data_IF_977049539749
#
_entry.id   IF_977049539749
#
_cell.length_a   1.000
_cell.length_b   1.000
_cell.length_c   1.000
_cell.angle_alpha   90.00
_cell.angle_beta   90.00
_cell.angle_gamma   90.00
#
_symmetry.space_group_name_H-M   'P 1'
#
loop_
_entity.id
_entity.type
_entity.pdbx_description
1 polymer ?
#
# COMPACT_ATOMS: atom_id res chain seq x y z
N UNK A 1 22.50 -1.51 -12.76
CA UNK A 1 21.34 -2.19 -12.22
C UNK A 1 20.86 -2.53 -10.77
N UNK A 2 19.71 -2.00 -11.00
CA UNK A 2 18.63 -1.82 -9.39
C UNK A 2 19.40 -3.35 -9.06
N UNK A 3 19.32 -3.33 -7.88
CA UNK A 3 19.24 -4.75 -7.18
C UNK A 3 17.95 -5.41 -7.37
N UNK A 4 18.08 -6.73 -7.72
CA UNK A 4 16.99 -7.83 -7.80
C UNK A 4 16.02 -7.85 -6.96
N UNK A 5 14.59 -7.03 -6.47
CA UNK A 5 14.19 -7.70 -5.40
C UNK A 5 13.10 -9.02 -5.60
N UNK A 6 14.14 -9.75 -4.72
CA UNK A 6 13.33 -11.12 -4.42
C UNK A 6 12.44 -11.27 -3.59
N UNK A 7 10.93 -12.15 -3.71
CA UNK A 7 10.05 -12.32 -2.93
C UNK A 7 10.06 -13.80 -2.66
N UNK A 8 10.00 -14.29 -1.04
CA UNK A 8 10.54 -15.42 -0.55
C UNK A 8 9.05 -15.46 0.15
N UNK A 9 8.26 -16.69 -0.43
CA UNK A 9 6.96 -17.09 0.46
C UNK A 9 7.26 -17.88 1.18
N UNK A 10 6.89 -18.08 3.11
CA UNK A 10 7.21 -18.75 3.54
C UNK A 10 8.90 -19.37 3.93
N UNK A 11 8.78 -19.72 4.83
CA UNK A 11 10.75 -20.27 5.35
C UNK A 11 10.57 -21.55 4.99
N UNK A 12 11.18 -22.18 3.70
CA UNK A 12 11.13 -23.59 3.74
C UNK A 12 12.66 -23.77 3.61
N UNK A 13 13.17 -25.05 3.57
CA UNK A 13 15.22 -25.33 4.06
C UNK A 13 15.52 -25.34 2.33
N UNK A 14 14.61 -25.04 1.52
CA UNK A 14 15.23 -24.61 0.48
C UNK A 14 14.76 -23.23 -0.01
N UNK A 15 14.38 -22.25 1.06
CA UNK A 15 14.59 -20.85 0.89
C UNK A 15 15.99 -20.62 0.51
N UNK A 16 16.06 -19.63 -0.57
CA UNK A 16 17.38 -18.82 -0.56
C UNK A 16 17.47 -17.62 0.32
N UNK A 17 17.53 -17.50 1.71
CA UNK A 17 17.24 -16.70 2.36
C UNK A 17 18.92 -16.49 2.45
N UNK A 18 19.52 -14.89 2.44
CA UNK A 18 20.84 -14.72 2.68
C UNK A 18 20.91 -15.02 4.21
N UNK A 19 21.64 -15.48 5.03
CA UNK A 19 21.90 -15.76 6.09
C UNK A 19 22.65 -14.56 6.52
N UNK A 20 22.33 -14.55 7.72
CA UNK A 20 22.97 -12.75 8.34
C UNK A 20 21.91 -11.54 7.82
N UNK A 21 21.10 -11.60 7.14
CA UNK A 21 20.26 -10.80 6.56
C UNK A 21 20.22 -9.84 7.61
N UNK A 22 19.39 -8.48 7.35
CA UNK A 22 19.04 -7.18 8.78
C UNK A 22 17.30 -7.19 8.04
N UNK A 23 16.15 -7.39 8.78
CA UNK A 23 14.87 -7.97 8.38
C UNK A 23 14.22 -7.02 9.38
N UNK A 24 13.81 -5.70 8.36
CA UNK A 24 12.66 -4.80 8.56
C UNK A 24 11.25 -4.92 9.45
N UNK A 25 10.63 -5.59 9.88
CA UNK A 25 9.81 -6.10 10.55
C UNK A 25 8.39 -5.76 11.01
N UNK A 26 7.57 -6.12 9.67
CA UNK A 26 5.77 -5.13 10.10
C UNK A 26 5.20 -5.51 9.01
N UNK A 27 3.75 -5.07 9.67
CA UNK A 27 2.72 -5.16 8.50
C UNK A 27 2.66 -4.47 7.54
N UNK A 28 3.41 -3.38 7.33
CA UNK A 28 3.79 -2.32 6.14
C UNK A 28 2.35 -2.26 4.85
N UNK A 29 1.29 -2.24 5.74
CA UNK A 29 0.21 -1.67 5.46
C UNK A 29 -0.23 -0.37 4.79
N UNK A 30 0.33 0.33 3.41
CA UNK A 30 0.37 1.78 3.21
C UNK A 30 1.66 2.10 2.56
N UNK A 31 3.05 1.31 3.35
CA UNK A 31 4.16 1.28 3.46
C UNK A 31 4.60 2.93 3.46
N UNK A 32 3.70 3.68 5.03
CA UNK A 32 4.05 5.21 4.98
C UNK A 32 5.12 5.59 5.82
N UNK A 33 5.68 6.88 6.48
CA UNK A 33 6.69 7.31 6.92
C UNK A 33 6.83 6.58 7.89
N UNK A 34 6.09 6.33 8.68
CA UNK A 34 6.77 5.69 10.07
C UNK A 34 7.26 3.96 9.60
N UNK A 35 6.50 2.93 8.76
CA UNK A 35 7.50 2.20 8.11
C UNK A 35 8.70 2.19 7.48
N UNK A 36 8.47 3.04 6.50
CA UNK A 36 9.67 4.00 5.84
C UNK A 36 10.75 3.94 6.88
N UNK A 37 10.60 4.77 8.40
CA UNK A 37 11.70 4.86 8.72
C UNK A 37 12.34 3.27 9.57
N UNK A 38 11.17 2.24 9.70
CA UNK A 38 11.99 1.00 9.90
C UNK A 38 12.84 0.67 9.13
N UNK A 39 12.67 1.14 7.78
CA UNK A 39 12.94 0.14 6.40
C UNK A 39 13.93 0.95 6.52
N UNK A 40 14.63 2.11 6.54
CA UNK A 40 15.63 2.77 6.83
C UNK A 40 16.53 2.14 7.57
N UNK A 41 16.42 2.13 9.00
CA UNK A 41 17.17 1.43 9.64
C UNK A 41 17.54 -0.03 9.43
N UNK A 42 17.10 -0.60 8.87
CA UNK A 42 17.56 -2.03 8.48
C UNK A 42 18.28 -1.64 7.41
N UNK A 43 18.24 -0.77 6.94
CA UNK A 43 19.18 -1.03 5.55
C UNK A 43 20.34 0.27 5.80
N UNK A 44 20.43 0.42 7.26
CA UNK A 44 21.32 1.30 7.67
C UNK A 44 22.46 0.34 8.24
N UNK A 45 21.83 -0.35 8.69
CA UNK A 45 22.20 -1.38 9.81
C UNK A 45 22.89 -2.57 8.77
N UNK A 46 22.26 -3.09 7.72
CA UNK A 46 22.89 -3.80 7.02
C UNK A 46 23.45 -3.38 5.58
N UNK A 47 23.57 -2.01 5.67
CA UNK A 47 25.02 -1.35 4.61
C UNK A 47 26.18 -1.28 6.09
N UNK A 48 26.13 -1.29 7.54
CA UNK A 48 27.24 -1.16 8.50
C UNK A 48 27.91 -2.34 8.48
N UNK A 49 26.96 -3.76 8.47
CA UNK A 49 27.13 -5.01 8.60
C UNK A 49 27.59 -5.51 7.31
N UNK A 50 28.00 -5.18 6.13
CA UNK A 50 27.93 -5.75 4.84
C UNK A 50 27.03 -6.83 4.44
N UNK A 51 25.94 -6.54 5.05
CA UNK A 51 24.29 -7.70 4.94
C UNK A 51 23.37 -7.00 4.08
N UNK A 52 22.49 -7.94 3.33
CA UNK A 52 21.53 -7.30 2.91
C UNK A 52 19.87 -7.42 3.56
N UNK A 53 19.72 -6.03 3.69
CA UNK A 53 18.56 -5.82 4.50
C UNK A 53 16.78 -6.55 3.36
N UNK A 54 15.78 -7.25 4.40
CA UNK A 54 14.68 -7.72 3.55
C UNK A 54 14.07 -7.58 4.08
N UNK A 55 12.86 -7.18 3.89
CA UNK A 55 10.91 -6.89 4.81
C UNK A 55 10.90 -8.24 4.98
N UNK A 56 10.18 -8.32 6.67
CA UNK A 56 9.63 -9.28 6.99
C UNK A 56 8.38 -8.98 6.95
N UNK A 57 7.02 -9.57 6.64
CA UNK A 57 5.69 -9.25 6.53
C UNK A 57 5.08 -10.71 6.24
N UNK A 58 3.41 -10.42 6.88
CA UNK A 58 2.44 -11.29 6.90
C UNK A 58 1.04 -11.41 5.64
N UNK A 59 1.18 -12.33 5.59
CA UNK A 59 -0.12 -12.55 4.65
C UNK A 59 -1.13 -13.74 5.30
N UNK A 60 -2.35 -13.83 4.81
CA UNK A 60 -3.33 -12.52 4.80
C UNK A 60 -2.63 -11.80 6.09
N UNK A 61 -3.15 -10.09 5.94
CA UNK A 61 -2.78 -9.43 7.38
C UNK A 61 -3.26 -10.04 8.59
N UNK A 62 -2.62 -10.06 9.49
CA UNK A 62 -3.07 -10.68 11.03
C UNK A 62 -4.56 -10.14 11.35
N UNK A 63 -4.58 -9.16 10.96
CA UNK A 63 -6.57 -8.66 11.40
C UNK A 63 -7.36 -9.41 11.04
N UNK A 64 -7.41 -9.22 9.67
CA UNK A 64 -8.31 -10.22 8.81
C UNK A 64 -8.29 -11.84 9.24
N UNK A 65 -7.37 -12.50 9.40
CA UNK A 65 -7.22 -13.73 10.52
C UNK A 65 -8.17 -13.65 11.79
N UNK A 66 -8.03 -12.68 12.09
CA UNK A 66 -8.79 -12.56 13.72
C UNK A 66 -10.29 -11.60 14.46
N UNK A 67 -10.44 -11.28 12.52
CA UNK A 67 -11.93 -10.68 12.63
C UNK A 67 -12.05 -10.61 10.73
N UNK A 68 -12.45 -12.23 10.75
CA UNK A 68 -13.00 -12.26 9.33
C UNK A 68 -14.13 -11.51 9.01
N UNK A 69 -15.31 -11.39 9.87
CA UNK A 69 -16.20 -11.16 9.52
C UNK A 69 -16.10 -9.11 9.70
N UNK A 70 -15.54 -8.94 9.88
CA UNK A 70 -14.95 -7.08 10.53
C UNK A 70 -15.08 -7.27 8.69
N UNK A 71 -15.22 -5.69 8.10
CA UNK A 71 -14.67 -4.79 6.54
C UNK A 71 -13.48 -4.22 7.82
N UNK A 72 -12.38 -4.29 6.54
CA UNK A 72 -10.81 -3.74 6.79
C UNK A 72 -10.63 -3.52 5.02
N UNK A 73 -10.84 -2.22 5.18
CA UNK A 73 -10.18 -1.23 4.11
C UNK A 73 -8.38 -1.33 4.62
N UNK A 74 -8.20 -2.09 3.61
CA UNK A 74 -6.44 -2.42 2.84
C UNK A 74 -6.03 -1.34 1.92
N UNK A 75 -5.06 -0.46 3.16
CA UNK A 75 -3.99 0.71 2.25
C UNK A 75 -3.54 0.05 1.05
N UNK A 76 -2.97 -1.07 0.96
CA UNK A 76 -2.54 -2.12 0.24
C UNK A 76 -2.80 -3.44 -0.11
N UNK A 77 -3.22 -3.78 -1.08
CA UNK A 77 -3.05 -5.13 -1.51
C UNK A 77 -1.22 -5.92 -1.40
N UNK A 78 -1.19 -7.27 -1.26
CA UNK A 78 0.02 -7.85 -1.15
C UNK A 78 0.85 -7.49 -2.52
N UNK A 79 0.11 -7.32 -3.58
CA UNK A 79 1.56 -7.27 -4.89
C UNK A 79 1.52 -5.63 -4.68
N UNK A 80 0.36 -4.07 -4.30
CA UNK A 80 1.26 -2.97 -4.19
C UNK A 80 1.95 -2.95 -3.35
N UNK A 81 2.16 -3.15 -1.97
CA UNK A 81 2.65 -3.68 -1.13
C UNK A 81 4.23 -3.94 -1.28
N UNK A 82 4.04 -5.30 -1.99
CA UNK A 82 5.52 -5.78 -2.85
C UNK A 82 6.09 -4.82 -3.43
N UNK A 83 5.67 -3.97 -4.71
CA UNK A 83 5.97 -3.10 -5.15
C UNK A 83 6.88 -1.50 -4.54
N UNK A 84 5.67 -0.99 -3.10
CA UNK A 84 6.28 -0.17 -2.54
C UNK A 84 7.47 -0.71 -1.93
N UNK A 85 7.71 -1.48 -1.14
CA UNK A 85 9.05 -2.30 -0.47
C UNK A 85 10.11 -2.18 -1.77
N UNK A 86 9.85 -2.99 -3.03
CA UNK A 86 10.35 -2.80 -3.93
C UNK A 86 11.41 -1.36 -4.50
N UNK A 87 10.56 -0.94 -4.07
CA UNK A 87 10.95 1.00 -4.34
C UNK A 87 11.91 1.56 -3.72
N UNK A 88 11.85 1.00 -2.20
CA UNK A 88 12.60 1.24 -0.82
C UNK A 88 14.32 1.11 -1.35
N UNK A 89 14.66 0.29 -1.71
CA UNK A 89 15.70 -0.32 -2.41
C UNK A 89 16.62 -1.73 -1.11
N UNK A 90 14.81 -2.29 -0.48
CA UNK A 90 15.34 -3.63 0.05
C UNK A 90 15.77 -4.63 -1.19
N UNK A 91 16.76 -5.83 -0.68
CA UNK A 91 17.03 -6.27 -1.39
C UNK A 91 15.87 -7.45 -1.66
N UNK A 92 14.83 -7.43 -1.20
CA UNK A 92 13.65 -8.65 -1.03
C UNK A 92 13.00 -8.32 -0.01
N UNK A 93 11.64 -9.56 0.21
CA UNK A 93 10.82 -9.37 0.76
C UNK A 93 10.24 -11.24 1.66
N UNK A 94 10.38 -10.90 2.66
CA UNK A 94 9.82 -12.58 3.51
C UNK A 94 8.59 -12.29 3.70
N UNK A 95 7.54 -13.00 2.82
CA UNK A 95 6.39 -13.19 3.30
C UNK A 95 5.74 -14.47 3.75
N UNK A 96 5.45 -14.17 5.17
CA UNK A 96 4.87 -15.36 6.13
C UNK A 96 3.58 -15.46 5.73
N UNK A 97 3.21 -16.78 5.54
CA UNK A 97 1.47 -16.64 5.82
C UNK A 97 1.32 -17.04 6.93
N UNK A 98 0.48 -16.37 7.28
CA UNK A 98 -0.61 -15.75 8.61
C UNK A 98 -1.83 -16.82 8.58
N UNK A 99 -1.23 -17.68 9.06
CA UNK A 99 -2.65 -18.90 9.63
C UNK A 99 -3.41 -19.40 10.60
N UNK A 100 -3.82 -20.48 11.30
CA UNK A 100 -4.35 -20.40 12.59
C UNK A 100 -2.78 -21.31 13.20
N UNK A 101 -1.51 -21.92 11.91
CA UNK A 101 -0.24 -22.18 12.95
C UNK A 101 0.21 -21.38 13.13
N UNK A 102 0.46 -19.98 12.63
CA UNK A 102 1.43 -19.15 12.77
C UNK A 102 0.66 -18.18 14.16
N UNK A 103 -0.41 -17.85 14.03
CA UNK A 103 -1.19 -17.30 15.27
C UNK A 103 -1.20 -18.33 16.13
N UNK A 104 -0.83 -19.26 16.48
CA UNK A 104 -0.48 -19.83 17.84
C UNK A 104 0.64 -20.03 17.98
N UNK A 105 1.79 -19.49 16.91
CA UNK A 105 3.28 -19.33 17.60
C UNK A 105 3.57 -18.69 18.85
N UNK A 106 4.55 -18.65 19.59
CA UNK A 106 4.82 -18.13 20.87
C UNK A 106 5.50 -17.09 20.38
N UNK A 107 5.96 -15.67 20.82
CA UNK A 107 7.01 -15.32 21.03
C UNK A 107 8.27 -15.75 20.80
N UNK A 108 8.56 -16.39 21.43
CA UNK A 108 10.07 -17.41 22.07
C UNK A 108 9.98 -18.10 20.31
N UNK A 109 9.43 -18.70 20.23
CA UNK A 109 9.29 -19.67 19.36
C UNK A 109 9.54 -19.05 18.02
N UNK A 110 8.75 -17.86 17.75
CA UNK A 110 8.95 -16.84 16.88
C UNK A 110 10.01 -16.63 17.18
N UNK A 111 10.97 -16.04 17.91
CA UNK A 111 12.18 -15.84 17.63
C UNK A 111 13.31 -16.72 17.58
N UNK A 112 12.88 -17.98 18.46
CA UNK A 112 14.11 -18.42 18.73
C UNK A 112 14.04 -19.79 16.79
N UNK A 113 12.98 -20.14 16.35
CA UNK A 113 12.48 -20.64 15.33
C UNK A 113 12.60 -20.35 14.55
N UNK A 114 11.86 -19.24 13.93
CA UNK A 114 11.83 -18.61 13.14
C UNK A 114 12.62 -17.27 12.72
N UNK A 115 13.04 -16.31 13.56
CA UNK A 115 14.20 -15.40 13.15
C UNK A 115 15.69 -15.98 13.10
N UNK A 116 15.57 -16.75 13.96
CA UNK A 116 17.14 -17.01 14.38
C UNK A 116 17.12 -18.92 13.47
N UNK A 117 16.42 -19.62 14.02
CA UNK A 117 16.97 -20.98 13.43
C UNK A 117 16.53 -21.18 11.95
N UNK A 118 15.42 -20.56 11.08
CA UNK A 118 15.16 -20.61 9.95
C UNK A 118 15.71 -19.49 9.46
N UNK A 119 15.51 -18.41 9.10
CA UNK A 119 15.81 -16.97 8.89
C UNK A 119 17.30 -17.35 9.15
N UNK A 120 18.27 -17.44 9.89
CA UNK A 120 19.50 -16.96 10.08
C UNK A 120 19.62 -15.35 10.36
N UNK A 121 18.85 -14.48 11.18
CA UNK A 121 18.95 -12.85 10.49
C UNK A 121 20.16 -12.62 11.21
N UNK A 122 20.65 -11.60 10.98
CA UNK A 122 21.86 -11.07 12.09
C UNK A 122 21.65 -9.44 12.68
N UNK A 123 20.34 -8.84 12.37
CA UNK A 123 19.46 -7.96 12.37
C UNK A 123 18.42 -7.63 12.79
N UNK A 124 17.22 -7.07 13.42
CA UNK A 124 16.20 -6.21 12.81
C UNK A 124 15.60 -5.01 13.48
N UNK A 125 15.28 -4.54 12.25
CA UNK A 125 14.71 -3.24 13.15
C UNK A 125 13.11 -3.55 12.69
N UNK A 126 12.19 -2.85 13.62
CA UNK A 126 10.70 -3.00 14.40
C UNK A 126 10.50 -1.49 14.82
N UNK A 127 9.13 -1.54 14.52
CA UNK A 127 8.53 -0.13 15.77
C UNK A 127 8.03 -0.33 16.80
N UNK A 128 8.04 0.85 17.64
CA UNK A 128 7.73 1.10 18.91
C UNK A 128 6.59 0.28 19.20
N UNK A 129 5.81 -0.04 18.50
CA UNK A 129 4.27 -0.71 18.83
C UNK A 129 4.35 -1.70 18.24
N UNK A 130 5.32 -2.59 17.77
CA UNK A 130 5.26 -3.80 17.02
C UNK A 130 4.84 -5.34 18.27
N UNK A 131 4.12 -5.86 17.79
CA UNK A 131 3.58 -6.77 18.97
C UNK A 131 3.76 -8.14 18.09
N UNK A 132 3.82 -9.01 18.55
CA UNK A 132 3.70 -10.85 17.82
C UNK A 132 3.87 -11.37 18.52
N UNK A 133 3.86 -13.16 18.21
CA UNK A 133 3.42 -13.96 18.28
C UNK A 133 2.13 -14.36 19.40
N UNK A 134 1.46 -15.39 19.80
CA UNK A 134 0.08 -15.95 19.95
C UNK A 134 -0.37 -14.46 21.76
N UNK A 135 -1.03 -14.39 21.46
CA UNK A 135 -1.33 -13.24 22.59
C UNK A 135 -1.33 -12.07 22.05
N UNK A 136 0.08 -11.44 21.38
CA UNK A 136 0.73 -10.15 21.26
C UNK A 136 1.45 -9.96 22.51
N UNK A 137 1.98 -10.94 23.12
CA UNK A 137 2.62 -10.93 24.19
C UNK A 137 4.30 -10.54 23.46
N UNK A 138 4.86 -10.74 22.76
CA UNK A 138 6.35 -10.30 22.27
C UNK A 138 6.38 -8.80 21.64
N UNK A 139 7.11 -7.68 22.19
CA UNK A 139 7.18 -6.94 22.14
C UNK A 139 8.84 -6.60 21.31
N UNK A 140 9.27 -5.25 21.19
CA UNK A 140 10.56 -5.01 20.34
C UNK A 140 11.22 -4.65 21.96
N UNK A 141 10.32 -4.97 23.45
CA UNK A 141 11.42 -4.84 24.60
C UNK A 141 12.02 -6.51 24.58
N UNK A 142 11.29 -7.26 24.22
CA UNK A 142 11.45 -8.92 24.37
C UNK A 142 12.70 -8.97 23.53
N UNK A 143 12.53 -8.27 22.25
CA UNK A 143 13.98 -8.34 21.37
C UNK A 143 14.71 -7.72 21.58
N UNK A 144 15.05 -6.74 22.03
CA UNK A 144 16.26 -5.96 22.95
C UNK A 144 16.57 -6.89 23.97
N UNK A 145 15.83 -7.61 24.79
CA UNK A 145 16.43 -8.45 26.02
C UNK A 145 16.82 -9.37 25.36
N UNK A 146 16.78 -10.18 24.49
CA UNK A 146 17.05 -11.56 23.45
C UNK A 146 18.32 -11.32 22.99
N UNK A 147 18.41 -10.12 22.29
CA UNK A 147 19.49 -10.16 21.38
C UNK A 147 21.01 -10.06 21.49
N UNK A 148 21.26 -9.88 22.93
CA UNK A 148 22.90 -10.28 23.68
C UNK A 148 22.81 -11.79 23.53
N UNK A 149 21.81 -12.70 23.92
CA UNK A 149 22.09 -13.91 23.56
C UNK A 149 22.17 -14.57 22.52
N UNK A 150 21.61 -13.78 21.55
CA UNK A 150 21.22 -14.60 20.16
C UNK A 150 22.10 -13.71 19.19
N UNK A 151 23.00 -12.78 19.34
CA UNK A 151 24.03 -12.08 18.72
C UNK A 151 23.43 -11.68 17.80
N UNK A 152 22.51 -11.06 17.73
CA UNK A 152 21.59 -10.22 16.95
C UNK A 152 21.90 -8.84 17.43
N UNK A 153 21.74 -7.33 16.33
CA UNK A 153 21.36 -6.25 16.60
C UNK A 153 19.51 -5.93 16.13
N UNK A 154 19.61 -4.62 17.48
CA UNK A 154 18.01 -5.02 17.23
C UNK A 154 17.95 -3.42 17.91
N UNK A 155 17.09 -2.85 16.53
CA UNK A 155 16.93 -1.20 16.56
C UNK A 155 15.23 -1.11 16.28
N UNK A 156 14.84 -0.03 17.32
CA UNK A 156 13.48 -0.40 17.42
C UNK A 156 13.12 1.59 17.60
N UNK A 157 12.33 1.61 16.62
CA UNK A 157 12.00 2.97 15.31
C UNK A 157 10.66 3.35 16.41
N UNK A 158 11.05 5.26 16.69
CA UNK A 158 10.10 5.47 17.44
C UNK A 158 8.95 5.70 16.85
N UNK A 159 7.78 6.14 16.70
CA UNK A 159 7.04 7.04 15.83
C UNK A 159 7.35 8.05 15.30
N UNK A 160 6.58 8.25 14.02
CA UNK A 160 6.85 9.49 13.08
C UNK A 160 5.95 10.31 13.09
N UNK A 161 6.10 11.28 13.66
CA UNK A 161 5.22 12.54 13.68
C UNK A 161 4.60 13.20 12.81
N UNK A 162 3.96 13.77 12.48
CA UNK A 162 3.54 14.97 11.70
C UNK A 162 2.73 15.91 12.12
N UNK A 163 3.44 17.07 12.34
CA UNK A 163 2.07 18.44 13.04
C UNK A 163 1.93 17.59 14.69
N UNK A 164 2.49 17.04 15.15
CA UNK A 164 1.85 16.37 16.68
C UNK A 164 1.36 15.01 16.36
N UNK A 165 0.77 14.69 15.40
CA UNK A 165 0.30 13.38 15.01
C UNK A 165 0.95 12.06 14.56
N UNK A 166 0.39 11.19 15.17
CA UNK A 166 1.73 10.26 14.67
C UNK A 166 0.68 9.10 13.05
N UNK A 167 1.83 9.23 12.55
CA UNK A 167 1.64 8.75 11.42
C UNK A 167 1.36 7.21 11.38
N UNK A 168 0.30 6.49 11.38
CA UNK A 168 -0.66 5.05 11.26
C UNK A 168 -0.74 4.71 9.93
N UNK A 169 -1.19 3.78 9.71
CA UNK A 169 -2.11 3.33 8.52
C UNK A 169 -3.66 3.53 8.93
N UNK A 170 -4.12 3.17 10.52
CA UNK A 170 -5.33 3.97 10.72
C UNK A 170 -5.46 5.14 10.22
N UNK A 171 -4.96 6.46 10.76
CA UNK A 171 -4.62 7.59 10.48
C UNK A 171 -5.42 7.69 8.96
N UNK A 172 -4.14 7.52 8.08
CA UNK A 172 -4.38 7.56 6.42
C UNK A 172 -5.93 7.18 6.46
N UNK A 173 -6.35 5.68 6.72
CA UNK A 173 -7.50 5.42 6.31
C UNK A 173 -9.15 6.45 6.50
N UNK A 174 -8.50 6.94 7.94
CA UNK A 174 -9.67 8.19 8.55
C UNK A 174 -9.23 9.25 7.44
N UNK A 175 -8.27 9.77 7.11
CA UNK A 175 -8.10 10.66 6.20
C UNK A 175 -8.96 10.02 4.41
N UNK A 176 -8.54 9.21 4.32
CA UNK A 176 -8.76 8.75 2.90
C UNK A 176 -10.21 8.79 3.05
N UNK A 177 -11.00 8.42 3.93
CA UNK A 177 -12.33 7.87 4.23
C UNK A 177 -13.12 9.63 4.30
N UNK A 178 -12.19 10.42 4.54
CA UNK A 178 -12.86 11.70 5.07
C UNK A 178 -12.53 12.51 3.64
N UNK A 179 -11.54 11.86 2.58
CA UNK A 179 -11.67 12.55 1.24
C UNK A 179 -10.38 13.71 1.35
N UNK A 180 -9.48 13.61 2.53
CA UNK A 180 -8.46 14.59 2.58
C UNK A 180 -7.07 13.71 2.37
N UNK A 181 -7.04 13.87 0.92
CA UNK A 181 -6.08 13.13 -0.05
C UNK A 181 -4.69 14.11 0.11
N UNK A 182 -4.31 15.05 0.31
CA UNK A 182 -3.49 15.46 0.84
C UNK A 182 -2.52 15.10 2.27
N UNK A 183 -3.52 14.49 3.40
CA UNK A 183 -3.08 14.67 4.81
C UNK A 183 -2.50 13.39 4.60
N UNK A 184 -3.35 12.37 3.57
CA UNK A 184 -3.10 10.84 3.65
C UNK A 184 -1.99 10.69 2.66
N UNK A 185 -1.40 11.46 1.66
CA UNK A 185 -0.39 11.44 0.71
C UNK A 185 0.98 11.98 2.03
N UNK A 186 0.94 13.25 2.54
CA UNK A 186 1.71 13.74 3.54
C UNK A 186 2.75 12.20 4.24
N UNK A 187 1.19 11.32 5.37
CA UNK A 187 1.73 10.62 6.04
C UNK A 187 1.97 9.61 5.31
N UNK A 188 1.99 9.18 3.96
CA UNK A 188 2.49 8.19 2.79
C UNK A 188 3.65 8.60 2.55
N UNK A 189 4.14 9.57 2.49
CA UNK A 189 4.99 10.57 1.56
C UNK A 189 5.14 10.58 0.08
N UNK A 190 3.75 9.68 -0.57
CA UNK A 190 3.48 9.68 -1.67
C UNK A 190 2.06 9.64 -2.02
N UNK A 191 1.63 9.93 -3.36
CA UNK A 191 -0.03 9.50 -3.44
C UNK A 191 -0.10 8.32 -3.27
N UNK A 192 -1.43 8.13 -2.38
CA UNK A 192 -2.26 7.00 -2.30
C UNK A 192 -2.45 6.56 -3.90
N UNK A 193 -2.60 5.32 -3.85
CA UNK A 193 -2.42 4.40 -5.33
C UNK A 193 -3.55 3.34 -4.92
N UNK A 194 -3.87 2.94 -5.85
CA UNK A 194 -4.68 1.46 -5.95
C UNK A 194 -3.92 0.84 -7.67
N UNK A 195 -3.80 -0.39 -7.62
CA UNK A 195 -3.88 -1.04 -8.95
C UNK A 195 -5.26 -2.07 -9.28
N UNK A 196 -5.28 -1.96 -10.55
CA UNK A 196 -6.28 -2.58 -10.60
C UNK A 196 -6.52 -3.15 -12.27
N UNK A 197 -7.27 -3.87 -13.03
CA UNK A 197 -7.35 -4.32 -14.58
C UNK A 197 -8.48 -3.37 -14.73
N UNK A 198 -8.44 -3.00 -15.90
CA UNK A 198 -9.61 -2.10 -16.58
C UNK A 198 -10.33 -3.29 -17.06
N UNK A 199 -12.07 -3.16 -17.22
CA UNK A 199 -12.70 -3.99 -17.30
C UNK A 199 -13.68 -3.24 -17.54
N UNK A 200 -14.84 -3.81 -18.68
CA UNK A 200 -15.71 -3.59 -19.87
C UNK A 200 -16.48 -2.54 -19.09
N UNK A 201 -17.11 -1.46 -18.98
CA UNK A 201 -18.52 -0.66 -18.19
C UNK A 201 -19.22 -0.66 -19.55
N UNK A 202 -20.33 0.39 -19.11
CA UNK A 202 -21.44 0.72 -19.46
C UNK A 202 -21.36 1.12 -21.14
N UNK A 203 -20.47 1.59 -21.65
CA UNK A 203 -19.76 2.99 -22.42
C UNK A 203 -20.84 4.34 -22.33
N UNK A 204 -21.80 4.32 -21.78
CA UNK A 204 -22.21 5.99 -21.82
C UNK A 204 -21.12 6.94 -22.04
N UNK A 205 -20.32 7.05 -21.27
CA UNK A 205 -19.59 8.09 -21.08
C UNK A 205 -18.79 8.40 -22.56
N UNK A 206 -18.68 7.36 -23.37
CA UNK A 206 -17.87 7.32 -24.86
C UNK A 206 -19.14 8.58 -25.66
N UNK A 207 -20.53 8.05 -25.70
CA UNK A 207 -21.42 8.97 -26.58
C UNK A 207 -21.08 10.18 -26.16
N UNK A 208 -20.69 10.50 -24.74
CA UNK A 208 -20.57 11.69 -24.47
C UNK A 208 -19.30 12.81 -24.60
N UNK A 209 -18.41 12.06 -24.79
CA UNK A 209 -17.01 12.77 -25.41
C UNK A 209 -16.33 12.35 -24.18
N UNK A 210 -16.36 11.05 -23.15
CA UNK A 210 -15.79 11.07 -21.96
C UNK A 210 -15.63 9.45 -21.91
N UNK A 211 -14.94 8.88 -22.54
CA UNK A 211 -14.79 7.17 -22.60
C UNK A 211 -14.06 7.03 -21.29
N UNK A 212 -14.45 6.18 -20.32
CA UNK A 212 -13.92 5.83 -19.08
C UNK A 212 -13.25 4.65 -19.09
N UNK A 213 -12.37 4.35 -18.65
CA UNK A 213 -11.60 2.99 -18.18
C UNK A 213 -12.28 2.96 -16.86
N UNK A 214 -12.78 1.63 -16.18
CA UNK A 214 -13.50 1.21 -15.20
C UNK A 214 -12.57 -0.32 -14.66
N UNK A 215 -12.36 0.20 -13.18
CA UNK A 215 -11.49 -0.42 -12.22
C UNK A 215 -12.47 -0.57 -10.98
N UNK A 216 -12.25 -2.21 -10.76
CA UNK A 216 -13.43 -2.97 -9.56
C UNK A 216 -12.45 -2.50 -8.55
N UNK A 217 -12.83 -2.12 -7.31
CA UNK A 217 -12.04 -2.07 -6.52
C UNK A 217 -12.54 -3.03 -5.14
N UNK A 218 -11.39 -3.29 -4.43
CA UNK A 218 -12.37 -4.04 -3.01
C UNK A 218 -13.55 -3.62 -2.46
N UNK A 219 -14.70 -4.53 -2.08
CA UNK A 219 -15.39 -4.66 -1.40
C UNK A 219 -15.67 -3.34 -0.20
N UNK A 220 -14.33 -3.53 0.99
CA UNK A 220 -14.09 -2.97 1.91
C UNK A 220 -13.32 -1.58 1.61
N UNK A 221 -13.20 -0.87 0.55
CA UNK A 221 -12.49 0.11 0.10
C UNK A 221 -13.35 1.42 0.57
N UNK A 222 -12.35 2.07 1.64
CA UNK A 222 -13.19 3.20 2.01
C UNK A 222 -12.64 4.89 2.21
N UNK A 223 -12.49 4.66 0.49
CA UNK A 223 -12.24 6.18 0.24
C UNK A 223 -13.73 6.68 0.00
N UNK A 224 -13.47 8.15 0.37
CA UNK A 224 -14.93 8.62 -0.05
C UNK A 224 -15.35 8.46 -1.07
N UNK A 225 -16.23 8.96 -1.49
CA UNK A 225 -17.18 8.69 -2.72
C UNK A 225 -16.99 10.42 -3.41
N UNK A 226 -16.95 10.29 -4.61
CA UNK A 226 -16.60 11.70 -5.09
C UNK A 226 -15.87 11.77 -6.57
N UNK A 227 -15.30 12.63 -6.29
CA UNK A 227 -14.65 13.02 -7.83
C UNK A 227 -13.32 13.37 -7.65
N UNK A 228 -12.23 12.74 -8.29
CA UNK A 228 -10.64 12.81 -8.09
C UNK A 228 -10.00 13.36 -9.13
N UNK A 229 -8.88 14.16 -8.72
CA UNK A 229 -7.77 14.81 -9.59
C UNK A 229 -6.88 13.07 -9.44
N UNK A 230 -6.64 12.24 -10.65
CA UNK A 230 -5.51 11.01 -10.66
C UNK A 230 -4.38 11.62 -11.64
N UNK A 231 -3.79 10.50 -11.67
CA UNK A 231 -2.50 10.37 -12.20
C UNK A 231 -2.37 8.77 -12.64
N UNK A 232 -2.50 8.35 -13.65
CA UNK A 232 -2.82 7.10 -14.32
C UNK A 232 -1.16 6.72 -14.77
N UNK A 233 -0.50 5.21 -13.99
CA UNK A 233 0.44 4.75 -14.57
C UNK A 233 0.18 3.42 -15.40
N UNK A 234 0.87 3.66 -16.32
CA UNK A 234 0.88 2.28 -17.40
C UNK A 234 2.41 1.79 -17.69
N UNK A 235 2.82 0.96 -16.77
CA UNK A 235 4.52 1.15 -17.04
C UNK A 235 5.31 2.44 -16.67
N UNK A 236 6.16 2.58 -17.37
CA UNK A 236 6.75 4.20 -17.26
C UNK A 236 5.92 5.32 -17.84
N UNK A 237 4.74 4.92 -18.07
CA UNK A 237 4.10 6.17 -18.94
C UNK A 237 3.35 6.72 -17.77
N UNK A 238 2.93 7.92 -17.95
CA UNK A 238 2.33 8.56 -16.63
C UNK A 238 1.05 9.60 -17.24
N UNK A 239 -0.23 9.34 -17.06
CA UNK A 239 -0.90 9.77 -17.81
C UNK A 239 -2.30 10.58 -16.57
N UNK A 240 -2.55 11.90 -17.03
CA UNK A 240 -3.10 12.66 -16.40
C UNK A 240 -5.12 12.53 -16.79
N UNK A 241 -5.80 12.40 -15.23
CA UNK A 241 -7.18 12.47 -15.80
C UNK A 241 -8.45 12.79 -14.50
N UNK A 242 -9.47 12.68 -14.48
CA UNK A 242 -10.10 12.97 -13.55
C UNK A 242 -11.32 11.64 -13.52
N UNK A 243 -11.06 11.15 -12.08
CA UNK A 243 -11.89 9.42 -11.91
C UNK A 243 -12.95 10.10 -10.91
N UNK A 244 -14.39 9.48 -11.11
CA UNK A 244 -15.40 9.34 -10.07
C UNK A 244 -15.35 7.56 -9.32
N UNK A 245 -15.18 7.84 -8.48
CA UNK A 245 -15.23 6.92 -7.00
C UNK A 245 -16.63 6.71 -6.69
N UNK A 246 -17.20 5.71 -6.72
CA UNK A 246 -18.70 5.58 -6.18
C UNK A 246 -18.82 4.12 -5.57
N UNK A 247 -20.27 3.87 -5.34
CA UNK A 247 -21.21 2.22 -5.46
C UNK A 247 -22.33 2.41 -6.32
N UNK A 248 -22.65 1.67 -7.11
CA UNK A 248 -23.80 1.34 -8.27
C UNK A 248 -24.64 0.53 -7.42
N UNK A 249 -25.97 1.28 -6.94
CA UNK A 249 -26.99 0.39 -6.58
C UNK A 249 -27.26 -0.70 -7.03
N UNK A 250 -27.96 -0.65 -8.42
CA UNK A 250 -28.23 -1.02 -9.54
C UNK A 250 -27.65 -1.89 -10.57
N UNK A 251 -25.94 -2.58 -10.42
CA UNK A 251 -25.36 -3.34 -10.95
C UNK A 251 -24.18 -3.90 -10.13
N UNK A 252 -23.93 -4.72 -10.23
CA UNK A 252 -22.59 -5.63 -9.29
C UNK A 252 -23.27 -5.87 -8.29
N UNK A 253 -24.13 -5.67 -7.27
CA UNK A 253 -24.52 -5.63 -5.54
C UNK A 253 -23.85 -4.47 -4.56
N UNK A 254 -23.80 -3.22 -5.57
CA UNK A 254 -23.10 -2.44 -5.42
C UNK A 254 -21.15 -2.70 -4.81
N UNK A 255 -20.86 -3.19 -5.76
CA UNK A 255 -19.31 -3.12 -5.75
C UNK A 255 -18.67 -1.37 -5.79
N UNK A 256 -17.41 -1.05 -5.40
CA UNK A 256 -17.07 -0.12 -5.33
C UNK A 256 -16.62 0.18 -6.80
N UNK A 257 -16.82 0.84 -7.76
CA UNK A 257 -15.99 1.17 -8.76
C UNK A 257 -15.45 2.60 -9.33
N UNK A 258 -14.05 2.82 -9.47
CA UNK A 258 -13.34 3.56 -10.13
C UNK A 258 -13.94 3.78 -11.44
N UNK A 259 -14.08 5.00 -12.33
CA UNK A 259 -14.16 5.02 -13.38
C UNK A 259 -13.31 6.41 -14.05
N UNK A 260 -12.32 6.29 -14.41
CA UNK A 260 -11.55 7.03 -15.22
C UNK A 260 -11.44 7.58 -16.14
N UNK A 261 -11.50 8.79 -16.59
CA UNK A 261 -11.40 9.60 -17.58
C UNK A 261 -10.14 9.93 -17.93
N UNK A 262 -8.89 9.55 -18.60
CA UNK A 262 -7.70 9.74 -19.49
C UNK A 262 -7.74 11.15 -20.14
N UNK A 263 -7.13 12.08 -19.57
CA UNK A 263 -6.79 13.62 -20.65
C UNK A 263 -6.11 13.16 -21.80
N UNK A 264 -6.98 13.59 -22.97
CA UNK A 264 -5.65 13.52 -23.96
C UNK A 264 -5.15 12.46 -24.51
N UNK A 265 -5.74 11.19 -23.83
CA UNK A 265 -5.45 9.77 -24.38
C UNK A 265 -6.48 9.46 -25.09
N UNK A 266 -6.12 8.48 -26.49
CA UNK A 266 -6.37 7.81 -27.17
C UNK A 266 -5.83 6.35 -27.45
N UNK A 267 -6.78 5.49 -27.15
CA UNK A 267 -6.24 3.78 -26.96
C UNK A 267 -7.66 3.02 -26.26
N UNK A 268 -6.80 1.93 -26.38
CA UNK A 268 -7.33 1.00 -25.77
C UNK A 268 -6.35 0.03 -24.39
N UNK A 269 -7.47 0.15 -23.54
CA UNK A 269 -7.04 -0.15 -21.88
C UNK A 269 -7.37 -1.47 -21.71
N UNK A 270 -8.32 -1.89 -21.94
CA UNK A 270 -9.60 -3.26 -21.17
C UNK A 270 -8.16 -4.48 -21.20
N UNK A 271 -8.61 -4.62 -20.20
CA UNK A 271 -7.75 -6.00 -19.61
C UNK A 271 -6.30 -5.82 -18.90
N UNK A 272 -5.98 -4.52 -19.42
CA UNK A 272 -4.68 -3.91 -18.74
C UNK A 272 -4.53 -3.75 -17.34
N UNK A 273 -3.80 -3.78 -16.67
CA UNK A 273 -3.87 -3.28 -15.18
C UNK A 273 -2.83 -1.83 -14.82
N UNK A 274 -3.43 -1.23 -14.48
CA UNK A 274 -3.12 0.35 -14.11
C UNK A 274 -3.13 0.44 -12.91
N UNK A 275 -2.31 1.68 -12.65
CA UNK A 275 -1.69 2.44 -11.19
C UNK A 275 -2.22 3.65 -11.31
N UNK A 276 -3.41 3.96 -10.52
CA UNK A 276 -4.20 4.81 -10.45
C UNK A 276 -4.02 5.61 -9.12
N UNK A 277 -2.90 6.82 -8.92
CA UNK A 277 -2.85 7.79 -7.59
C UNK A 277 -3.67 8.56 -8.23
N UNK A 278 -4.06 8.59 -6.54
CA UNK A 278 -5.09 9.75 -6.13
C UNK A 278 -4.18 11.54 -5.87
N UNK A 279 -4.49 12.08 -6.53
CA UNK A 279 -3.56 13.34 -6.21
C UNK A 279 -4.38 14.65 -5.49
N UNK A 280 -6.10 15.04 -5.90
CA UNK A 280 -6.86 15.58 -5.00
C UNK A 280 -8.61 15.03 -5.48
N UNK A 281 -9.16 15.13 -4.04
CA UNK A 281 -10.37 15.37 -4.07
C UNK A 281 -11.19 16.84 -4.72
N UNK A 282 -11.72 16.32 -5.16
CA UNK A 282 -12.48 17.91 -6.29
C UNK A 282 -14.15 18.12 -5.27
N UNK A 283 -14.79 17.14 -5.43
CA UNK A 283 -16.07 16.81 -4.85
C UNK A 283 -16.65 16.28 -4.73
N UNK A 284 -17.66 15.83 -3.54
CA UNK A 284 -18.54 14.93 -3.76
C UNK A 284 -19.94 14.50 -4.86
N UNK A 285 -19.86 13.65 -5.00
CA UNK A 285 -21.16 13.03 -6.02
C UNK A 285 -21.98 13.53 -5.90
N UNK A 286 -22.90 14.45 -7.56
CA UNK A 286 -23.97 15.28 -7.61
C UNK A 286 -24.85 14.51 -8.31
N UNK A 287 -26.39 14.49 -8.37
CA UNK A 287 -27.25 14.36 -8.88
C UNK A 287 -27.24 15.87 -9.87
N UNK A 288 -28.09 15.18 -11.66
CA UNK A 288 -28.09 16.46 -12.34
C UNK A 288 -29.57 16.21 -12.51
N UNK A 289 -30.17 17.03 -13.61
CA UNK A 289 -31.55 17.26 -14.00
C UNK A 289 -31.39 17.24 -15.23
N UNK A 290 -30.44 16.48 -15.67
CA UNK A 290 -30.23 16.67 -17.23
C UNK A 290 -28.79 16.32 -17.94
N UNK A 291 -28.71 16.10 -19.54
CA UNK A 291 -27.59 15.99 -19.71
C UNK A 291 -26.42 17.03 -19.81
N UNK A 292 -27.13 18.28 -20.30
CA UNK A 292 -26.19 19.35 -20.53
C UNK A 292 -25.81 19.72 -19.27
N UNK A 293 -26.09 19.62 -17.81
CA UNK A 293 -25.94 20.07 -16.71
C UNK A 293 -24.98 19.27 -16.50
N UNK A 294 -24.92 17.46 -16.90
CA UNK A 294 -23.71 16.35 -16.18
C UNK A 294 -22.45 17.02 -17.10
N UNK A 295 -22.76 17.24 -18.43
CA UNK A 295 -21.60 17.57 -19.14
C UNK A 295 -20.82 19.08 -18.72
N UNK A 296 -21.36 20.03 -18.45
CA UNK A 296 -20.65 21.41 -18.08
C UNK A 296 -20.08 20.62 -17.03
N UNK A 297 -20.59 20.13 -15.78
CA UNK A 297 -19.75 19.71 -14.35
C UNK A 297 -18.30 18.73 -14.75
N UNK A 298 -18.86 17.88 -15.91
CA UNK A 298 -17.75 16.77 -16.21
C UNK A 298 -16.68 18.30 -16.54
N UNK A 299 -16.74 19.50 -17.56
CA UNK A 299 -15.95 19.93 -17.92
C UNK A 299 -14.85 20.43 -16.79
N UNK A 300 -16.03 21.56 -15.72
CA UNK A 300 -15.53 22.27 -14.76
C UNK A 300 -15.08 20.92 -13.74
N UNK A 301 -14.92 19.73 -13.45
CA UNK A 301 -13.90 18.78 -12.79
C UNK A 301 -12.93 18.45 -13.84
N UNK A 302 -13.22 18.30 -14.51
CA UNK A 302 -11.49 17.92 -15.92
C UNK A 302 -10.65 19.35 -15.49
N UNK A 303 -11.13 20.80 -15.76
CA UNK A 303 -10.48 22.12 -15.41
C UNK A 303 -9.94 21.77 -13.94
N UNK A 304 -10.95 21.65 -13.14
CA UNK A 304 -10.16 21.54 -11.48
C UNK A 304 -9.18 20.62 -11.20
N UNK A 305 -9.41 19.44 -11.80
CA UNK A 305 -8.14 18.02 -12.38
C UNK A 305 -6.90 18.11 -12.81
N UNK A 306 -7.00 19.29 -13.53
CA UNK A 306 -5.85 19.44 -14.28
C UNK A 306 -5.13 20.52 -13.63
N UNK A 307 -5.27 21.86 -12.61
CA UNK A 307 -4.99 22.67 -11.88
C UNK A 307 -4.40 21.96 -10.91
N UNK A 308 -5.25 20.83 -9.94
CA UNK A 308 -4.45 20.13 -9.52
C UNK A 308 -3.06 19.18 -9.92
N UNK A 309 -3.82 18.51 -10.87
CA UNK A 309 -2.25 17.88 -11.29
C UNK A 309 -0.96 18.45 -12.14
N UNK A 310 -1.29 19.70 -12.40
CA UNK A 310 -0.26 20.66 -12.59
C UNK A 310 0.73 20.85 -11.27
N UNK A 311 0.03 21.53 -9.96
CA UNK A 311 0.45 21.54 -9.57
C UNK A 311 1.39 20.69 -8.39
N UNK A 312 1.12 19.41 -8.50
CA UNK A 312 2.22 18.39 -8.27
C UNK A 312 2.85 17.66 -9.61
N UNK A 313 3.19 17.77 -10.44
CA UNK A 313 3.64 17.20 -12.12
C UNK A 313 4.47 15.72 -11.76
N UNK A 314 5.43 15.77 -10.72
CA UNK A 314 5.63 14.51 -10.45
C UNK A 314 5.62 13.25 -9.16
N UNK A 315 4.15 13.77 -8.52
CA UNK A 315 3.21 13.31 -7.98
C UNK A 315 3.09 11.67 -7.90
N UNK A 316 3.51 10.91 -7.63
CA UNK A 316 3.49 9.23 -7.99
C UNK A 316 3.96 8.76 -7.12
N UNK A 317 3.96 7.32 -6.55
CA UNK A 317 4.47 6.32 -5.81
C UNK A 317 5.91 5.99 -6.37
N UNK A 318 6.67 5.64 -5.68
CA UNK A 318 8.17 4.81 -6.23
C UNK A 318 7.74 3.48 -6.30
N UNK A 319 7.59 2.72 -7.01
CA UNK A 319 7.40 1.61 -7.63
C UNK A 319 8.33 0.61 -7.96
N UNK A 320 8.66 -0.51 -7.24
CA UNK A 320 9.61 -0.99 -8.08
C UNK A 320 9.14 -2.50 -8.50
N UNK A 321 9.73 -2.85 -9.43
CA UNK A 321 10.05 -4.01 -9.97
C UNK A 321 9.93 -5.80 -8.78
N UNK A 322 8.94 -6.44 -9.04
CA UNK A 322 8.65 -7.77 -8.33
C UNK A 322 8.26 -8.64 -9.38
N UNK A 323 9.17 -10.01 -9.18
CA UNK A 323 9.23 -10.79 -9.91
C UNK A 323 8.66 -12.34 -9.40
#
# INVERSE_FOLDING_TARGET
MAPHFTVIRDITPDSAIPRGAVVAMGNFDGVHLGHRAVIAAALEMGRAQGRPALALTFEPHPRRFFSPNTPQFRLTDERAKLRLLAGTGLAGAVVMTFDKARAGTTAQDFIHHDLIGRLGIGGIAVGYDFHFGKGRVGSPSLLVNEAPRLGIEVDVQPHVDIDERPVSSSAIRIALAEGQIDEATTMLGAPWFITGEVIHGEKRGRDLGYPTANIRLDANCGLKHGIYAVRVGRGSERLDGVASFGRRQTFDNGAPLLEIFLFDFKGDLYGQALDCAFIGFIREELKFDGLEALIRQMDDDSARARVLLAAAPDAFPKLGTVD
#
